data_IF_245674238165
#
_entry.id   IF_245674238165
#
_cell.length_a   1.000
_cell.length_b   1.000
_cell.length_c   1.000
_cell.angle_alpha   90.00
_cell.angle_beta   90.00
_cell.angle_gamma   90.00
#
_symmetry.space_group_name_H-M   'P 1'
#
loop_
_entity.id
_entity.type
_entity.pdbx_description
1 polymer ?
#
# COMPACT_ATOMS: atom_id res chain seq x y z
N UNK A 1 -18.21 26.29 -6.88
CA UNK A 1 -18.97 27.15 -5.54
C UNK A 1 -17.70 28.25 -5.14
N UNK A 2 -18.00 29.04 -4.51
CA UNK A 2 -17.10 30.65 -4.39
C UNK A 2 -16.21 30.23 -3.32
N UNK A 3 -15.30 30.09 -3.71
CA UNK A 3 -13.62 29.59 -2.69
C UNK A 3 -14.32 30.17 -1.17
N UNK A 4 -13.95 29.58 0.03
CA UNK A 4 -14.40 30.27 1.52
C UNK A 4 -12.87 30.21 2.01
N UNK A 5 -12.94 31.23 3.10
CA UNK A 5 -11.42 31.30 3.92
C UNK A 5 -11.72 31.30 5.24
N UNK A 6 -11.75 29.95 5.75
CA UNK A 6 -12.04 29.57 7.34
C UNK A 6 -11.10 30.46 8.54
N UNK A 7 -11.57 31.11 9.31
CA UNK A 7 -10.81 31.46 10.66
C UNK A 7 -11.03 31.37 11.80
N UNK A 8 -10.44 31.21 12.87
CA UNK A 8 -10.55 31.00 13.50
C UNK A 8 -9.82 31.99 15.05
N UNK A 9 -10.79 31.74 16.03
CA UNK A 9 -10.33 32.90 17.38
C UNK A 9 -10.78 31.85 18.39
N UNK A 10 -9.66 32.12 20.22
CA UNK A 10 -9.59 31.81 20.96
C UNK A 10 -10.26 32.39 22.12
N UNK A 11 -11.23 32.14 22.95
CA UNK A 11 -11.22 32.65 24.06
C UNK A 11 -10.80 32.14 25.55
N UNK A 12 -10.04 32.71 26.16
CA UNK A 12 -9.54 32.08 27.22
C UNK A 12 -10.17 32.51 28.57
N UNK A 13 -10.79 31.57 29.34
CA UNK A 13 -10.95 32.23 30.82
C UNK A 13 -10.38 31.15 31.76
N UNK A 14 -9.71 31.59 32.68
CA UNK A 14 -9.18 30.71 33.37
C UNK A 14 -8.38 29.78 32.88
N UNK A 15 -8.48 28.00 33.61
CA UNK A 15 -8.43 26.93 32.93
C UNK A 15 -9.27 26.26 31.42
N UNK A 16 -9.83 27.10 30.88
CA UNK A 16 -10.88 26.99 29.88
C UNK A 16 -10.39 27.87 28.96
N UNK A 17 -10.28 27.16 27.43
CA UNK A 17 -10.47 27.51 26.41
C UNK A 17 -11.62 27.15 25.78
N UNK A 18 -12.09 28.56 24.77
CA UNK A 18 -13.24 28.00 23.55
C UNK A 18 -12.72 28.74 22.30
N UNK A 19 -12.94 27.68 21.54
CA UNK A 19 -12.25 28.13 20.09
C UNK A 19 -13.64 27.84 18.98
N UNK A 20 -13.65 29.28 18.26
CA UNK A 20 -14.76 29.54 17.91
C UNK A 20 -14.49 30.00 16.61
N UNK A 21 -15.14 29.32 14.83
CA UNK A 21 -15.12 29.57 13.85
C UNK A 21 -16.28 30.06 12.99
N UNK A 22 -15.44 30.70 11.96
CA UNK A 22 -16.30 31.39 11.24
C UNK A 22 -15.76 31.82 9.44
N UNK A 23 -17.12 30.77 8.40
CA UNK A 23 -16.52 31.05 7.13
C UNK A 23 -16.53 32.80 6.79
N UNK A 24 -15.31 32.90 5.68
CA UNK A 24 -16.01 34.85 5.05
C UNK A 24 -15.59 34.20 3.31
N UNK A 25 -16.48 35.09 2.38
CA UNK A 25 -15.67 34.65 1.47
C UNK A 25 -14.28 35.17 0.66
N UNK A 26 -13.31 34.81 -0.10
CA UNK A 26 -11.83 35.18 -0.56
C UNK A 26 -11.90 36.27 -1.29
N UNK A 27 -12.89 37.06 -1.47
CA UNK A 27 -12.77 38.61 -1.95
C UNK A 27 -11.94 39.61 -1.19
N UNK A 28 -11.28 40.37 -1.86
CA UNK A 28 -10.05 41.36 -0.93
C UNK A 28 -10.57 41.81 0.24
N UNK A 29 -11.79 42.21 0.85
CA UNK A 29 -12.96 42.41 1.98
C UNK A 29 -13.39 41.31 2.60
N UNK A 30 -13.35 40.01 2.23
CA UNK A 30 -13.61 39.00 3.26
C UNK A 30 -12.23 38.39 3.89
N UNK A 31 -11.06 38.68 2.94
CA UNK A 31 -9.70 38.21 3.87
C UNK A 31 -9.67 39.04 4.76
N UNK A 32 -9.65 40.44 4.40
CA UNK A 32 -9.61 41.32 5.72
C UNK A 32 -10.64 41.04 7.02
N UNK A 33 -11.76 40.45 6.67
CA UNK A 33 -12.58 40.38 7.88
C UNK A 33 -12.22 39.45 8.73
N UNK A 34 -11.98 38.32 7.65
CA UNK A 34 -11.11 37.00 7.79
C UNK A 34 -10.33 37.16 9.22
N UNK A 35 -9.21 38.30 8.81
CA UNK A 35 -8.02 38.63 10.15
C UNK A 35 -8.44 39.69 10.82
N UNK A 36 -9.35 39.95 11.02
CA UNK A 36 -10.09 41.24 11.64
C UNK A 36 -10.78 39.99 12.73
N UNK A 37 -11.43 38.74 12.18
CA UNK A 37 -12.22 38.04 13.15
C UNK A 37 -11.20 37.56 14.13
N UNK A 38 -10.18 36.69 13.80
CA UNK A 38 -9.07 35.60 13.96
C UNK A 38 -7.92 36.82 15.09
N UNK A 39 -8.25 38.46 14.92
CA UNK A 39 -7.58 38.66 15.58
C UNK A 39 -8.52 39.01 17.11
N UNK A 40 -10.12 39.16 17.10
CA UNK A 40 -10.36 39.56 18.26
C UNK A 40 -10.78 39.24 19.19
N UNK A 41 -10.33 39.26 20.16
CA UNK A 41 -10.52 38.84 21.70
C UNK A 41 -11.47 38.92 22.47
N UNK A 42 -12.69 39.81 22.24
CA UNK A 42 -13.81 39.90 22.63
C UNK A 42 -14.47 38.85 23.55
N UNK A 43 -14.69 38.34 24.80
CA UNK A 43 -15.40 37.11 25.11
C UNK A 43 -17.36 37.34 24.52
N UNK A 44 -17.83 38.34 23.73
CA UNK A 44 -18.86 38.39 23.25
C UNK A 44 -18.72 37.42 22.02
N UNK A 45 -20.48 36.89 21.78
CA UNK A 45 -20.62 36.01 20.52
C UNK A 45 -20.25 36.78 19.33
N UNK A 46 -19.85 36.81 18.29
CA UNK A 46 -19.66 37.29 16.82
C UNK A 46 -20.84 36.60 15.92
N UNK A 47 -21.38 37.52 15.41
CA UNK A 47 -22.50 36.75 14.88
C UNK A 47 -22.30 35.92 13.40
N UNK A 48 -22.49 35.00 13.39
CA UNK A 48 -22.74 33.44 12.11
C UNK A 48 -21.69 32.64 13.06
N UNK A 49 -20.64 33.09 14.15
CA UNK A 49 -19.69 32.15 14.47
C UNK A 49 -20.28 30.85 15.00
N UNK A 50 -19.42 29.40 14.98
CA UNK A 50 -19.58 28.52 15.47
C UNK A 50 -18.51 27.74 16.36
N UNK A 51 -19.02 27.15 17.63
CA UNK A 51 -18.08 26.63 18.50
C UNK A 51 -17.64 25.08 17.87
N UNK A 52 -16.36 25.41 17.50
CA UNK A 52 -15.78 24.38 17.22
C UNK A 52 -15.03 23.26 18.31
N UNK A 53 -14.55 23.80 19.40
CA UNK A 53 -14.21 22.91 20.40
C UNK A 53 -14.04 23.98 21.87
N UNK A 54 -14.31 23.41 22.97
CA UNK A 54 -13.97 23.44 24.13
C UNK A 54 -12.84 23.35 25.56
N UNK A 55 -11.96 23.25 25.66
CA UNK A 55 -10.33 23.10 26.35
C UNK A 55 -10.91 23.30 27.58
N UNK A 56 -11.17 22.21 28.78
CA UNK A 56 -10.79 22.53 30.47
C UNK A 56 -9.51 21.67 30.52
N UNK A 57 -8.04 23.00 30.32
CA UNK A 57 -6.74 22.34 30.82
C UNK A 57 -6.84 21.87 32.24
N UNK A 58 -7.86 21.98 33.02
CA UNK A 58 -7.36 21.39 34.25
C UNK A 58 -7.66 19.75 34.62
N UNK A 59 -9.01 19.71 34.32
CA UNK A 59 -9.41 18.49 33.90
C UNK A 59 -9.12 17.71 32.71
N UNK A 60 -7.77 18.40 32.22
CA UNK A 60 -7.60 17.31 30.81
C UNK A 60 -8.31 16.95 30.06
N UNK A 61 -9.41 17.58 29.63
CA UNK A 61 -10.93 17.58 28.60
C UNK A 61 -10.69 18.05 27.41
N UNK A 62 -11.10 17.83 26.65
CA UNK A 62 -11.71 18.45 25.49
C UNK A 62 -13.11 18.19 24.59
N UNK A 63 -13.98 18.74 24.60
CA UNK A 63 -14.91 18.35 23.89
C UNK A 63 -14.99 19.07 22.27
N UNK A 64 -15.04 18.54 21.56
CA UNK A 64 -14.89 18.64 20.16
C UNK A 64 -16.11 18.20 19.71
N UNK A 65 -16.87 19.76 18.80
CA UNK A 65 -18.25 19.53 18.02
C UNK A 65 -17.86 19.29 16.81
N UNK A 66 -19.34 18.50 16.43
CA UNK A 66 -19.13 17.85 14.97
C UNK A 66 -20.11 18.70 13.85
N UNK A 67 -20.18 18.30 13.04
CA UNK A 67 -20.90 18.82 11.78
C UNK A 67 -22.38 17.61 11.64
N UNK A 68 -23.08 18.24 11.24
CA UNK A 68 -24.55 17.12 11.22
C UNK A 68 -24.16 16.33 10.29
N UNK A 69 -23.46 15.96 9.41
CA UNK A 69 -23.05 14.66 9.14
C UNK A 69 -22.93 13.55 10.02
N UNK A 70 -22.32 13.90 11.17
CA UNK A 70 -22.15 12.49 12.62
C UNK A 70 -22.79 12.50 13.06
N UNK A 71 -23.31 11.53 13.86
CA UNK A 71 -24.74 10.56 14.51
C UNK A 71 -24.36 11.32 16.07
N UNK A 72 -23.40 12.13 16.54
CA UNK A 72 -23.46 12.63 17.97
C UNK A 72 -23.20 14.52 17.38
N UNK A 73 -23.12 14.95 18.50
CA UNK A 73 -23.20 16.91 18.91
C UNK A 73 -21.48 16.99 18.81
N UNK A 74 -21.45 15.85 19.10
CA UNK A 74 -19.72 16.36 20.01
C UNK A 74 -19.37 15.18 20.37
N UNK A 75 -17.67 14.87 20.20
CA UNK A 75 -17.34 13.87 21.38
C UNK A 75 -16.10 14.66 22.29
N UNK A 76 -15.85 14.07 23.43
CA UNK A 76 -14.96 14.02 24.12
C UNK A 76 -13.84 13.76 24.18
N UNK A 77 -12.63 14.56 24.07
CA UNK A 77 -11.04 13.80 24.69
C UNK A 77 -10.68 13.81 25.69
N UNK A 78 -10.44 12.71 26.33
CA UNK A 78 -9.84 12.92 28.32
C UNK A 78 -8.19 12.49 28.30
N UNK A 79 -7.88 12.89 29.22
CA UNK A 79 -6.70 12.89 29.18
C UNK A 79 -5.48 14.01 28.93
N UNK A 80 -5.74 14.98 27.67
CA UNK A 80 -5.10 15.59 27.04
C UNK A 80 -5.37 17.49 27.08
N UNK A 81 -4.76 18.21 27.42
CA UNK A 81 -5.28 19.42 27.06
C UNK A 81 -4.90 20.46 25.81
N UNK A 82 -4.67 19.67 25.21
CA UNK A 82 -4.30 20.38 23.32
C UNK A 82 -4.80 19.70 22.78
N UNK A 83 -4.96 19.83 21.83
CA UNK A 83 -5.48 19.61 20.24
C UNK A 83 -4.61 18.84 19.79
N UNK A 84 -3.08 18.85 19.33
CA UNK A 84 -2.24 18.43 19.15
C UNK A 84 -2.09 17.09 19.23
N UNK A 85 -2.48 16.52 20.03
CA UNK A 85 -2.37 14.99 20.68
C UNK A 85 -3.99 14.76 19.74
N UNK A 86 -4.37 15.30 18.86
CA UNK A 86 -5.55 14.38 18.27
C UNK A 86 -5.36 14.91 16.38
N UNK A 87 -4.50 14.43 16.41
CA UNK A 87 -4.10 14.34 14.83
C UNK A 87 -4.98 13.88 14.17
N UNK A 88 -5.20 14.61 12.57
CA UNK A 88 -5.64 14.00 11.40
C UNK A 88 -7.43 14.39 11.68
N UNK A 89 -7.79 14.11 12.99
CA UNK A 89 -9.40 14.10 13.56
C UNK A 89 -9.66 15.64 13.43
N UNK A 90 -8.82 16.79 13.21
CA UNK A 90 -9.20 18.40 13.21
C UNK A 90 -7.82 19.09 12.88
N UNK A 91 -8.34 20.17 12.40
CA UNK A 91 -6.83 20.68 11.96
C UNK A 91 -6.94 21.51 13.66
N UNK A 92 -5.17 22.29 13.33
CA UNK A 92 -4.98 22.97 14.75
C UNK A 92 -6.12 23.97 14.84
N UNK A 93 -6.58 24.35 13.97
CA UNK A 93 -8.04 25.47 14.30
C UNK A 93 -9.43 25.08 15.01
N UNK A 94 -9.10 23.70 15.12
CA UNK A 94 -10.14 22.48 15.82
C UNK A 94 -11.47 22.85 14.88
N UNK A 95 -11.05 23.07 13.60
CA UNK A 95 -12.32 22.65 12.53
C UNK A 95 -12.23 21.07 11.77
N UNK A 96 -13.12 20.46 11.95
CA UNK A 96 -12.97 19.01 11.57
C UNK A 96 -12.15 18.58 9.84
N UNK A 97 -11.79 18.14 9.91
CA UNK A 97 -10.62 17.70 8.75
C UNK A 97 -11.10 16.39 7.69
N UNK A 98 -11.36 17.22 6.97
CA UNK A 98 -11.52 16.20 5.84
C UNK A 98 -10.41 14.94 5.97
N UNK A 99 -10.43 13.45 5.79
CA UNK A 99 -9.83 12.53 6.09
C UNK A 99 -9.37 11.64 7.18
N UNK A 100 -8.50 11.78 7.98
CA UNK A 100 -8.82 10.88 8.98
C UNK A 100 -9.98 10.87 10.09
N UNK A 101 -10.49 12.03 9.96
CA UNK A 101 -11.74 12.80 10.70
C UNK A 101 -13.07 11.84 9.86
N UNK A 102 -12.91 11.41 8.58
CA UNK A 102 -13.98 10.59 7.99
C UNK A 102 -13.64 8.86 8.53
N UNK A 103 -12.79 9.04 8.91
CA UNK A 103 -12.55 7.77 8.94
C UNK A 103 -13.81 7.55 10.52
N UNK A 104 -13.04 8.14 11.59
CA UNK A 104 -13.98 8.71 12.57
C UNK A 104 -15.14 8.73 12.70
N UNK A 105 -15.98 9.34 11.17
CA UNK A 105 -17.39 9.78 11.08
C UNK A 105 -17.98 8.34 10.60
N UNK A 106 -17.31 7.51 9.98
CA UNK A 106 -17.81 5.97 9.51
C UNK A 106 -17.87 4.94 10.60
N UNK A 107 -16.61 5.19 11.62
CA UNK A 107 -16.91 4.15 12.70
C UNK A 107 -18.09 4.23 13.76
N UNK A 108 -18.30 5.80 14.03
CA UNK A 108 -19.16 6.38 14.75
C UNK A 108 -21.05 5.90 14.01
N UNK A 109 -20.71 6.37 12.56
CA UNK A 109 -22.00 5.44 11.46
C UNK A 109 -22.05 4.11 12.02
N UNK A 110 -21.08 3.74 11.75
CA UNK A 110 -21.02 1.79 11.85
C UNK A 110 -22.07 1.08 13.25
N UNK A 111 -22.29 2.40 13.99
CA UNK A 111 -22.18 1.77 15.74
C UNK A 111 -23.92 2.45 16.23
N UNK A 112 -24.33 1.60 15.57
CA UNK A 112 -26.72 1.62 15.84
C UNK A 112 -26.23 2.26 17.02
N UNK A 113 -27.36 3.11 16.51
CA UNK A 113 -27.67 4.05 18.22
C UNK A 113 -26.25 4.78 19.12
N UNK A 114 -25.51 5.65 18.47
CA UNK A 114 -24.14 6.20 19.25
C UNK A 114 -24.73 7.56 19.41
N UNK A 115 -24.90 7.64 21.33
CA UNK A 115 -25.15 8.69 21.05
C UNK A 115 -23.88 9.89 22.31
N UNK A 116 -22.53 8.72 22.21
CA UNK A 116 -21.69 8.87 23.17
C UNK A 116 -20.13 8.81 22.41
N UNK A 117 -18.76 9.46 22.51
CA UNK A 117 -17.94 9.27 21.49
C UNK A 117 -16.73 9.80 22.54
N UNK A 118 -15.49 8.64 23.06
CA UNK A 118 -14.80 9.29 24.11
C UNK A 118 -13.47 8.87 23.57
N UNK A 119 -12.11 9.76 23.02
CA UNK A 119 -10.96 9.79 23.01
C UNK A 119 -10.30 9.46 23.86
N UNK A 120 -9.74 8.41 24.97
CA UNK A 120 -9.02 8.30 25.96
C UNK A 120 -7.50 8.20 26.14
N UNK A 121 -6.55 9.11 26.61
CA UNK A 121 -5.49 9.42 26.64
C UNK A 121 -5.02 8.96 28.12
N UNK A 122 -5.85 8.57 28.71
CA UNK A 122 -5.50 7.61 30.32
C UNK A 122 -4.33 6.75 29.78
N UNK A 123 -3.77 6.31 30.49
CA UNK A 123 -2.53 4.56 30.20
C UNK A 123 -2.98 3.49 30.28
N UNK A 124 -4.12 3.56 30.92
CA UNK A 124 -5.08 2.36 31.18
C UNK A 124 -5.71 1.88 30.10
N UNK A 125 -6.72 2.86 29.51
CA UNK A 125 -7.39 2.93 28.65
C UNK A 125 -7.46 1.74 27.87
N UNK A 126 -8.94 1.34 27.84
CA UNK A 126 -9.04 0.26 26.52
C UNK A 126 -10.11 0.42 25.97
N UNK A 127 -10.01 0.41 24.32
CA UNK A 127 -11.47 0.73 23.52
C UNK A 127 -12.47 -0.27 23.67
N UNK A 128 -13.34 0.26 23.81
CA UNK A 128 -14.92 -0.56 24.34
C UNK A 128 -16.31 -0.36 23.80
N UNK A 129 -17.21 -0.16 23.57
CA UNK A 129 -18.52 0.00 23.06
C UNK A 129 -19.27 -0.78 24.74
N UNK A 130 -19.67 0.83 25.42
CA UNK A 130 -21.00 0.24 26.03
C UNK A 130 -22.12 0.61 25.77
N UNK A 131 -23.22 -0.18 26.42
CA UNK A 131 -24.77 0.21 26.63
C UNK A 131 -25.27 1.28 27.52
N UNK A 132 -25.56 2.43 26.95
CA UNK A 132 -26.73 3.34 28.32
C UNK A 132 -28.20 3.00 27.86
N UNK A 133 -28.66 3.67 28.86
CA UNK A 133 -30.12 3.63 28.47
C UNK A 133 -30.69 4.61 27.31
N UNK A 134 -29.91 5.50 27.17
CA UNK A 134 -30.09 6.36 25.54
C UNK A 134 -29.31 5.99 24.71
N UNK A 135 -28.61 5.24 24.61
CA UNK A 135 -27.70 4.68 23.53
C UNK A 135 -26.62 3.75 23.80
N UNK A 136 -25.41 3.36 22.68
CA UNK A 136 -24.06 3.57 23.04
C UNK A 136 -23.40 4.21 23.22
N UNK A 137 -21.99 4.10 23.56
CA UNK A 137 -20.91 4.89 23.95
C UNK A 137 -19.49 4.29 23.61
N UNK A 138 -19.03 5.09 22.88
CA UNK A 138 -17.68 4.15 22.48
C UNK A 138 -16.47 5.45 22.80
N UNK A 139 -15.53 4.76 23.58
CA UNK A 139 -14.52 5.04 24.17
C UNK A 139 -13.17 4.48 23.22
N UNK A 140 -12.67 5.23 22.90
CA UNK A 140 -11.87 4.45 22.27
C UNK A 140 -10.67 5.22 23.12
N UNK A 141 -9.27 4.05 23.04
CA UNK A 141 -8.10 4.28 23.66
C UNK A 141 -7.17 4.90 22.93
N UNK A 142 -6.51 5.71 23.53
CA UNK A 142 -5.45 6.42 22.32
C UNK A 142 -4.21 5.83 21.79
N UNK A 143 -4.12 4.82 22.44
CA UNK A 143 -3.32 3.65 21.63
C UNK A 143 -3.78 2.77 20.24
N UNK A 144 -5.11 3.31 20.32
CA UNK A 144 -5.66 2.56 19.26
C UNK A 144 -6.36 3.63 18.48
N UNK A 145 -6.69 4.99 18.58
CA UNK A 145 -6.56 6.31 18.09
C UNK A 145 -5.30 6.46 17.09
N UNK A 146 -4.68 6.13 18.09
CA UNK A 146 -2.49 6.63 17.04
C UNK A 146 -2.87 5.70 16.16
N UNK A 147 -3.09 3.98 16.59
CA UNK A 147 -2.86 3.34 15.09
C UNK A 147 -3.43 3.65 14.26
N UNK A 148 -5.04 3.99 14.29
CA UNK A 148 -5.92 4.36 12.88
C UNK A 148 -5.50 5.17 12.38
N UNK A 149 -5.05 6.70 12.94
CA UNK A 149 -4.32 7.66 12.45
C UNK A 149 -3.33 7.55 12.26
N UNK A 150 -2.39 6.71 12.25
CA UNK A 150 -1.05 5.95 11.63
C UNK A 150 -1.25 5.15 10.49
N UNK A 151 -2.61 4.43 10.44
CA UNK A 151 -2.88 3.82 9.10
C UNK A 151 -3.40 4.75 8.10
N UNK A 152 -3.83 5.95 8.79
CA UNK A 152 -4.56 6.92 7.67
C UNK A 152 -3.48 7.81 7.37
N UNK A 153 -2.63 8.55 7.85
CA UNK A 153 -1.18 8.97 7.70
C UNK A 153 -0.44 8.17 6.44
N UNK A 154 -0.12 6.99 7.03
CA UNK A 154 0.54 6.30 5.61
C UNK A 154 -0.18 5.86 4.72
N UNK A 155 -1.44 6.06 4.27
CA UNK A 155 -2.42 5.58 3.42
C UNK A 155 -2.70 6.85 2.71
N UNK A 156 -2.88 8.12 2.82
CA UNK A 156 -2.87 9.33 2.69
C UNK A 156 -2.17 9.94 1.62
N UNK A 157 -0.43 9.03 1.71
CA UNK A 157 0.48 9.42 0.91
C UNK A 157 0.50 8.04 -0.66
N UNK A 158 -0.79 7.05 -0.28
CA UNK A 158 -1.17 6.19 -1.32
C UNK A 158 -1.79 5.87 -2.11
N UNK A 159 -3.47 6.98 -1.49
CA UNK A 159 -4.47 6.67 -1.81
C UNK A 159 -4.94 6.23 -3.31
N UNK A 160 -6.04 5.43 -3.48
CA UNK A 160 -7.80 5.71 -2.87
C UNK A 160 -8.53 4.01 -2.65
N UNK A 161 -8.84 3.98 -1.45
CA UNK A 161 -10.28 2.64 -1.53
C UNK A 161 -10.51 1.53 -0.69
N UNK A 162 -9.26 1.18 -0.29
CA UNK A 162 -9.22 -0.39 0.65
C UNK A 162 -9.51 -0.16 2.12
N UNK A 163 -9.19 0.72 2.60
CA UNK A 163 -8.87 1.60 4.16
C UNK A 163 -10.43 1.50 4.88
N UNK A 164 -11.74 1.33 4.56
CA UNK A 164 -12.76 1.89 4.63
C UNK A 164 -13.55 0.20 5.27
N UNK A 165 -12.94 -0.52 4.38
CA UNK A 165 -13.43 -1.84 4.44
C UNK A 165 -12.80 -2.94 5.93
N UNK A 166 -11.12 -2.87 5.41
CA UNK A 166 -10.64 -3.31 6.84
C UNK A 166 -10.91 -2.77 8.12
N UNK A 167 -11.03 -1.66 8.82
CA UNK A 167 -11.70 -0.92 9.39
C UNK A 167 -13.37 -1.53 10.04
N UNK A 168 -14.19 -1.77 8.97
CA UNK A 168 -15.34 -2.21 9.80
C UNK A 168 -15.50 -3.71 9.62
N UNK A 169 -14.68 -4.54 9.12
CA UNK A 169 -13.97 -5.84 9.01
C UNK A 169 -13.65 -6.11 10.96
N UNK A 170 -12.61 -5.05 11.16
CA UNK A 170 -12.29 -5.18 12.53
C UNK A 170 -13.29 -5.01 13.59
N UNK A 171 -13.94 -3.78 12.99
CA UNK A 171 -14.84 -3.62 14.01
C UNK A 171 -15.95 -4.65 13.86
N UNK A 172 -16.38 -5.21 13.46
CA UNK A 172 -17.17 -6.16 12.60
C UNK A 172 -17.27 -7.28 13.77
N UNK A 173 -16.13 -7.73 14.25
CA UNK A 173 -15.04 -8.96 14.85
C UNK A 173 -15.51 -8.46 16.53
N UNK A 174 -15.72 -7.11 17.04
CA UNK A 174 -16.44 -6.75 17.82
C UNK A 174 -17.76 -6.42 18.59
N UNK A 175 -18.20 -5.85 17.26
CA UNK A 175 -19.99 -5.17 17.18
C UNK A 175 -20.59 -5.86 15.61
N UNK A 176 -22.30 -6.26 15.99
CA UNK A 176 -22.33 -6.87 14.92
C UNK A 176 -22.90 -5.47 13.99
N UNK A 177 -22.30 -6.00 12.57
CA UNK A 177 -22.36 -4.67 11.57
C UNK A 177 -23.24 -5.06 10.23
N UNK A 178 -24.45 -4.94 10.04
CA UNK A 178 -25.43 -5.72 9.05
C UNK A 178 -24.74 -5.86 7.79
N UNK A 179 -25.50 -6.94 6.80
CA UNK A 179 -24.84 -7.63 5.85
C UNK A 179 -24.37 -6.53 4.35
N UNK A 180 -25.44 -5.43 4.28
CA UNK A 180 -24.99 -4.91 2.79
C UNK A 180 -24.37 -3.92 2.54
N UNK A 181 -22.88 -3.73 3.25
CA UNK A 181 -21.86 -3.12 2.51
C UNK A 181 -21.32 -3.96 1.45
N UNK A 182 -20.89 -3.31 0.06
CA UNK A 182 -20.20 -3.82 -1.12
C UNK A 182 -18.76 -2.72 -0.63
N UNK A 183 -17.41 -4.07 -1.18
CA UNK A 183 -16.38 -3.21 -0.74
C UNK A 183 -15.63 -4.13 -1.84
N UNK A 184 -14.65 -3.31 -2.55
CA UNK A 184 -13.53 -3.67 -3.52
C UNK A 184 -12.21 -3.69 -2.74
N UNK A 185 -11.23 -4.32 -2.80
CA UNK A 185 -9.53 -3.95 -3.47
C UNK A 185 -8.82 -3.60 -2.74
N UNK A 186 -7.48 -4.52 -1.91
CA UNK A 186 -6.34 -4.26 -1.10
C UNK A 186 -5.22 -3.44 -1.96
N UNK A 187 -4.41 -2.81 -1.30
CA UNK A 187 -2.95 -3.77 -0.49
C UNK A 187 -2.58 -2.63 0.14
N UNK A 188 -1.78 -2.69 1.36
CA UNK A 188 -0.81 -3.32 2.32
C UNK A 188 0.72 -2.85 2.49
N UNK A 189 1.60 -2.48 3.55
CA UNK A 189 2.46 -1.81 3.57
C UNK A 189 3.52 -2.86 4.61
N UNK A 190 5.00 -2.47 5.09
CA UNK A 190 6.28 -3.38 5.27
C UNK A 190 6.54 -3.01 6.40
N UNK A 191 5.76 -2.34 7.18
CA UNK A 191 5.40 -2.59 8.86
C UNK A 191 5.16 -3.70 9.38
N UNK A 192 4.05 -3.95 8.79
CA UNK A 192 3.22 -5.36 9.00
C UNK A 192 3.91 -6.71 8.49
N UNK A 193 4.73 -6.41 7.51
CA UNK A 193 5.87 -7.59 7.10
C UNK A 193 6.80 -7.43 7.82
N UNK A 194 7.44 -7.09 8.59
CA UNK A 194 8.00 -7.09 10.08
C UNK A 194 7.31 -7.44 11.07
N UNK A 195 6.11 -7.11 11.77
CA UNK A 195 5.84 -7.95 12.72
C UNK A 195 5.06 -8.97 12.39
N UNK A 196 4.23 -9.63 11.31
CA UNK A 196 4.03 -11.20 10.88
C UNK A 196 5.57 -12.28 10.96
N UNK A 197 6.89 -11.30 10.17
CA UNK A 197 7.78 -12.19 10.56
C UNK A 197 8.16 -12.74 11.86
N UNK A 198 8.12 -11.61 12.56
CA UNK A 198 8.73 -11.97 14.36
C UNK A 198 7.89 -12.71 15.19
N UNK A 199 6.63 -12.28 14.54
CA UNK A 199 5.38 -12.72 15.72
C UNK A 199 4.68 -14.13 15.27
N UNK A 200 4.60 -14.17 13.83
CA UNK A 200 3.62 -15.37 13.44
C UNK A 200 4.29 -16.38 12.75
N UNK A 201 5.90 -16.12 12.41
CA UNK A 201 6.30 -16.85 11.59
C UNK A 201 7.61 -18.01 12.45
N UNK A 202 7.53 -17.50 13.49
CA UNK A 202 8.41 -17.89 14.99
C UNK A 202 7.50 -19.34 15.72
N UNK A 203 6.90 -19.56 14.86
CA UNK A 203 6.05 -20.12 15.87
C UNK A 203 4.70 -21.40 14.65
N UNK A 204 5.16 -21.32 13.51
CA UNK A 204 4.53 -22.05 12.22
C UNK A 204 6.03 -23.24 11.94
N UNK A 205 5.33 -24.38 11.58
CA UNK A 205 6.45 -25.48 11.38
C UNK A 205 6.89 -25.11 9.94
N UNK A 206 7.53 -25.35 9.62
CA UNK A 206 8.22 -25.18 7.70
C UNK A 206 7.39 -25.18 6.83
N UNK A 207 6.55 -26.30 6.92
CA UNK A 207 5.74 -26.40 5.93
C UNK A 207 4.25 -25.76 5.53
N UNK A 208 4.14 -25.12 7.01
CA UNK A 208 2.76 -24.02 6.95
C UNK A 208 3.34 -22.95 6.84
N UNK A 209 4.40 -22.51 7.00
CA UNK A 209 5.12 -21.59 6.21
C UNK A 209 5.01 -21.59 4.75
N UNK A 210 5.61 -22.59 4.13
CA UNK A 210 5.74 -22.86 2.62
C UNK A 210 4.05 -22.85 2.34
N UNK A 211 3.29 -23.05 2.85
CA UNK A 211 2.11 -22.81 2.13
C UNK A 211 1.31 -21.39 2.05
N UNK A 212 1.67 -21.15 3.25
CA UNK A 212 1.06 -19.56 3.62
C UNK A 212 1.71 -18.74 2.52
N UNK A 213 3.30 -18.60 2.28
CA UNK A 213 3.99 -17.59 1.26
C UNK A 213 3.12 -17.96 -0.26
N UNK A 214 3.21 -19.24 -0.44
CA UNK A 214 2.77 -19.40 -1.78
C UNK A 214 1.67 -18.91 -2.07
N UNK A 215 0.47 -19.15 -1.02
CA UNK A 215 -1.03 -18.90 -1.46
C UNK A 215 -1.16 -17.38 -1.60
N UNK A 216 -0.24 -16.27 -0.46
CA UNK A 216 -0.05 -15.44 -0.61
C UNK A 216 0.31 -14.34 -1.74
N UNK A 217 1.31 -15.14 -2.72
CA UNK A 217 2.23 -14.94 -3.67
C UNK A 217 0.82 -15.38 -5.20
N UNK A 218 0.49 -16.01 -4.74
CA UNK A 218 -0.17 -16.18 -6.63
C UNK A 218 -1.75 -15.08 -6.28
N UNK A 219 -2.31 -14.83 -4.63
CA UNK A 219 -3.46 -14.50 -4.93
C UNK A 219 -3.89 -12.60 -4.59
N UNK A 220 -2.32 -12.32 -4.81
CA UNK A 220 -2.14 -10.93 -3.93
C UNK A 220 -1.82 -9.55 -5.06
N UNK A 221 -0.88 -9.82 -5.58
CA UNK A 221 0.69 -8.80 -6.36
C UNK A 221 0.19 -8.49 -8.22
N UNK A 222 -0.61 -7.03 -8.30
CA UNK A 222 -0.83 -7.20 -9.47
C UNK A 222 0.06 -5.62 -10.08
N UNK A 223 0.51 -5.21 -8.84
CA UNK A 223 1.04 -3.71 -8.69
C UNK A 223 2.81 -3.96 -8.30
N UNK A 224 3.53 -3.37 -9.11
CA UNK A 224 4.62 -3.92 -9.62
C UNK A 224 5.93 -2.61 -8.74
N UNK A 225 5.40 -1.62 -8.23
CA UNK A 225 6.39 -1.00 -7.35
C UNK A 225 6.35 -1.27 -5.88
N UNK A 226 5.12 -1.84 -5.73
CA UNK A 226 5.36 -3.19 -4.13
C UNK A 226 5.84 -4.33 -4.16
N UNK A 227 6.01 -4.69 -5.63
CA UNK A 227 6.69 -6.01 -5.64
C UNK A 227 8.32 -5.40 -5.31
N UNK A 228 8.59 -4.40 -5.55
CA UNK A 228 9.96 -3.96 -5.61
C UNK A 228 10.35 -3.36 -4.01
N UNK A 229 9.52 -2.88 -3.27
CA UNK A 229 9.92 -2.29 -2.14
C UNK A 229 9.95 -3.90 -1.11
N UNK A 230 9.12 -4.80 -1.35
CA UNK A 230 9.28 -5.86 -0.34
C UNK A 230 10.28 -7.39 -0.78
N UNK A 231 10.75 -6.74 -2.03
CA UNK A 231 11.83 -7.90 -2.60
C UNK A 231 13.51 -7.13 -2.03
N UNK A 232 13.45 -5.94 -1.56
CA UNK A 232 14.42 -5.37 -1.30
C UNK A 232 14.22 -5.76 0.17
N UNK A 233 13.49 -6.15 0.85
CA UNK A 233 13.51 -6.70 2.55
C UNK A 233 13.29 -7.92 2.79
N UNK A 234 13.25 -8.80 1.70
CA UNK A 234 13.73 -10.10 1.62
C UNK A 234 14.42 -11.04 0.55
N UNK A 235 15.24 -10.09 0.21
CA UNK A 235 16.18 -10.81 -0.80
C UNK A 235 16.97 -12.05 -0.60
N UNK A 236 17.49 -12.18 0.92
CA UNK A 236 18.41 -13.37 1.21
C UNK A 236 17.49 -14.40 1.69
N UNK A 237 16.23 -14.44 2.02
CA UNK A 237 15.27 -15.83 2.55
C UNK A 237 14.61 -16.01 0.55
N UNK A 238 14.77 -15.07 0.18
CA UNK A 238 14.08 -15.83 -1.56
C UNK A 238 15.56 -16.00 -2.33
N UNK A 239 16.26 -15.45 -2.01
CA UNK A 239 17.33 -15.82 -2.75
C UNK A 239 17.94 -17.53 -2.35
N UNK A 240 17.66 -18.07 -0.78
CA UNK A 240 17.98 -19.16 -0.29
C UNK A 240 16.74 -19.69 -0.78
N UNK A 241 15.53 -19.58 -1.06
CA UNK A 241 14.68 -20.24 -1.09
C UNK A 241 14.61 -20.81 -2.29
N UNK A 242 14.61 -20.04 -3.55
CA UNK A 242 15.12 -19.86 -5.36
C UNK A 242 16.71 -21.23 -5.30
N UNK A 243 17.35 -20.59 -4.48
CA UNK A 243 18.73 -21.53 -4.23
C UNK A 243 18.39 -22.93 -4.06
N UNK A 244 17.68 -23.12 -2.35
CA UNK A 244 17.42 -24.34 -2.64
C UNK A 244 16.54 -25.05 -3.49
N UNK A 245 14.99 -24.78 -4.20
CA UNK A 245 14.42 -25.20 -5.44
C UNK A 245 15.43 -25.40 -6.01
N UNK A 246 16.41 -24.75 -6.84
CA UNK A 246 17.47 -24.49 -8.09
C UNK A 246 18.10 -25.95 -7.84
N UNK A 247 18.85 -25.56 -6.58
CA UNK A 247 19.18 -27.07 -5.96
C UNK A 247 18.72 -28.44 -6.00
N UNK A 248 17.60 -28.21 -5.50
CA UNK A 248 16.67 -29.65 -5.99
C UNK A 248 16.39 -29.70 -6.92
N UNK A 249 16.32 -28.81 -8.50
CA UNK A 249 15.96 -28.97 -9.62
C UNK A 249 17.53 -29.14 -10.28
N UNK A 250 18.38 -29.19 -9.70
CA UNK A 250 19.64 -29.25 -10.24
C UNK A 250 19.66 -30.87 -10.47
N UNK A 251 19.68 -31.47 -8.92
CA UNK A 251 19.70 -32.96 -8.58
C UNK A 251 18.85 -33.62 -9.54
N UNK A 252 17.54 -33.08 -9.93
CA UNK A 252 16.58 -33.76 -10.85
C UNK A 252 16.85 -34.03 -12.07
N UNK A 253 17.08 -32.68 -12.44
CA UNK A 253 16.33 -32.58 -14.15
C UNK A 253 17.87 -31.65 -14.47
N UNK A 254 19.39 -31.71 -14.08
CA UNK A 254 20.47 -31.20 -14.66
C UNK A 254 20.54 -30.93 -15.86
N UNK A 255 20.21 -32.26 -17.14
CA UNK A 255 20.53 -31.65 -18.44
C UNK A 255 18.94 -31.69 -19.34
N UNK A 256 17.70 -31.48 -18.75
CA UNK A 256 16.78 -31.02 -19.16
C UNK A 256 16.62 -29.36 -19.38
N UNK A 257 16.36 -29.09 -20.89
CA UNK A 257 16.49 -27.99 -21.00
C UNK A 257 15.19 -27.58 -21.07
N UNK A 258 14.01 -28.32 -21.25
CA UNK A 258 13.08 -27.55 -21.00
C UNK A 258 11.91 -27.83 -19.57
N UNK A 259 12.66 -28.38 -18.70
CA UNK A 259 12.45 -28.33 -17.39
C UNK A 259 12.70 -27.45 -16.24
N UNK A 260 14.01 -27.12 -16.98
CA UNK A 260 14.47 -25.36 -16.72
C UNK A 260 14.02 -24.28 -17.02
N UNK A 261 13.88 -24.34 -18.60
CA UNK A 261 12.78 -23.34 -19.17
C UNK A 261 11.57 -22.93 -18.08
N UNK A 262 11.02 -23.99 -17.51
CA UNK A 262 9.70 -24.18 -16.97
C UNK A 262 9.72 -23.51 -15.48
N UNK A 263 11.41 -24.41 -15.34
CA UNK A 263 11.55 -23.35 -13.74
C UNK A 263 11.71 -22.03 -13.52
N UNK A 264 12.53 -21.40 -14.56
CA UNK A 264 12.56 -20.06 -15.03
C UNK A 264 11.40 -19.37 -15.29
N UNK A 265 10.43 -19.85 -15.94
CA UNK A 265 9.44 -18.71 -16.25
C UNK A 265 8.79 -18.55 -14.78
N UNK A 266 8.50 -19.64 -14.00
CA UNK A 266 8.06 -19.94 -12.88
C UNK A 266 8.76 -18.61 -11.58
N UNK A 267 9.94 -18.76 -12.10
CA UNK A 267 10.93 -17.90 -11.16
C UNK A 267 11.32 -16.71 -11.71
N UNK A 268 11.36 -16.20 -12.59
CA UNK A 268 12.24 -15.00 -12.69
C UNK A 268 11.93 -13.43 -12.47
N UNK A 269 10.73 -13.54 -12.38
CA UNK A 269 10.08 -12.47 -11.37
C UNK A 269 10.43 -12.48 -9.84
N UNK A 270 10.86 -13.52 -9.51
CA UNK A 270 11.84 -13.70 -8.10
C UNK A 270 13.21 -13.77 -8.20
N UNK A 271 13.68 -14.42 -9.30
CA UNK A 271 15.53 -14.33 -9.42
C UNK A 271 15.24 -12.74 -9.69
N UNK A 272 14.94 -11.69 -10.55
CA UNK A 272 14.89 -10.45 -11.27
C UNK A 272 13.63 -9.36 -11.07
N UNK A 273 13.80 -8.95 -9.68
CA UNK A 273 12.22 -8.25 -9.58
C UNK A 273 11.92 -7.53 -10.64
N UNK A 274 12.63 -6.49 -11.47
CA UNK A 274 12.47 -5.83 -12.49
C UNK A 274 11.80 -6.63 -13.56
N UNK A 275 11.71 -7.73 -13.82
CA UNK A 275 10.55 -8.39 -14.69
C UNK A 275 9.51 -8.21 -14.30
N UNK A 276 8.20 -7.42 -15.04
CA UNK A 276 7.31 -6.88 -14.83
C UNK A 276 6.50 -8.49 -15.34
N UNK A 277 6.81 -8.42 -16.85
CA UNK A 277 6.18 -9.97 -17.46
C UNK A 277 7.61 -10.48 -18.38
N UNK A 278 7.61 -11.85 -18.25
CA UNK A 278 8.47 -12.86 -18.55
C UNK A 278 6.96 -14.14 -19.94
N UNK A 279 8.07 -14.02 -20.78
CA UNK A 279 7.05 -14.42 -22.19
C UNK A 279 8.14 -15.53 -22.46
N UNK A 280 7.36 -16.87 -22.36
CA UNK A 280 8.25 -17.99 -22.88
C UNK A 280 7.62 -18.41 -24.24
N UNK A 281 8.68 -19.03 -25.67
CA UNK A 281 8.59 -19.38 -26.66
C UNK A 281 8.55 -18.51 -27.52
N UNK A 282 9.67 -17.25 -28.25
CA UNK A 282 9.43 -16.51 -28.55
C UNK A 282 9.42 -16.74 -29.83
N UNK A 283 9.76 -17.87 -30.62
CA UNK A 283 9.33 -18.44 -31.82
C UNK A 283 8.29 -17.71 -32.54
N UNK A 284 7.03 -17.54 -32.29
CA UNK A 284 5.73 -17.11 -32.53
C UNK A 284 5.73 -15.70 -32.91
N UNK A 285 6.21 -14.64 -32.48
CA UNK A 285 6.81 -13.80 -32.20
C UNK A 285 7.61 -13.54 -33.70
N UNK A 286 8.62 -14.01 -33.50
CA UNK A 286 9.90 -13.94 -34.63
C UNK A 286 9.46 -14.68 -35.58
N UNK A 287 9.13 -15.62 -36.04
CA UNK A 287 8.76 -16.33 -37.10
C UNK A 287 7.83 -16.03 -37.93
N UNK A 288 7.15 -14.62 -37.43
CA UNK A 288 6.31 -13.85 -38.21
C UNK A 288 7.30 -12.67 -38.65
N UNK A 289 8.69 -12.74 -38.89
CA UNK A 289 9.00 -12.06 -39.50
C UNK A 289 10.62 -12.37 -39.51
N UNK A 290 11.02 -13.55 -39.31
CA UNK A 290 11.97 -14.15 -39.88
C UNK A 290 11.54 -16.28 -40.13
N UNK A 291 11.59 -16.48 -41.28
CA UNK A 291 11.22 -17.97 -41.72
C UNK A 291 12.13 -18.69 -40.89
N UNK A 292 13.79 -18.26 -40.76
CA UNK A 292 14.46 -19.77 -40.56
C UNK A 292 14.64 -18.94 -38.93
N UNK A 293 14.05 -18.69 -38.42
CA UNK A 293 13.94 -18.95 -37.07
C UNK A 293 12.50 -19.69 -35.90
N UNK A 294 12.07 -20.79 -37.18
CA UNK A 294 11.30 -21.73 -36.72
C UNK A 294 11.97 -22.56 -36.13
N UNK A 295 13.10 -22.74 -36.47
CA UNK A 295 13.92 -23.98 -35.88
C UNK A 295 14.45 -23.73 -34.65
N UNK A 296 14.64 -22.55 -34.23
CA UNK A 296 15.16 -22.56 -33.03
C UNK A 296 15.30 -20.98 -32.07
N UNK A 297 14.04 -21.03 -31.47
CA UNK A 297 13.30 -19.74 -30.55
C UNK A 297 14.59 -19.30 -29.29
N UNK A 298 14.20 -17.98 -29.43
CA UNK A 298 14.78 -17.68 -27.95
C UNK A 298 14.10 -17.95 -26.42
N UNK A 299 14.42 -18.61 -25.89
CA UNK A 299 13.99 -19.38 -24.46
C UNK A 299 12.97 -18.05 -24.00
N UNK A 300 13.23 -16.71 -23.45
CA UNK A 300 12.58 -15.85 -23.03
C UNK A 300 12.69 -14.28 -23.60
N UNK A 301 11.66 -13.83 -23.64
CA UNK A 301 11.57 -11.91 -23.49
C UNK A 301 11.09 -11.39 -22.20
N UNK A 302 12.10 -11.16 -21.56
CA UNK A 302 11.43 -10.18 -20.13
C UNK A 302 10.88 -9.12 -20.73
N UNK A 303 9.94 -8.51 -20.03
CA UNK A 303 9.94 -6.84 -20.19
C UNK A 303 9.92 -6.17 -18.48
N UNK A 304 10.86 -5.16 -18.33
CA UNK A 304 10.82 -4.44 -17.13
C UNK A 304 9.97 -3.70 -16.87
N UNK A 305 10.24 -2.87 -15.96
CA UNK A 305 8.98 -1.85 -14.94
C UNK A 305 9.53 -0.77 -15.83
N UNK A 306 10.44 -0.22 -16.62
CA UNK A 306 10.76 1.25 -17.51
C UNK A 306 9.73 0.20 -19.00
N UNK A 307 9.34 -0.99 -19.18
CA UNK A 307 9.09 -1.23 -20.78
C UNK A 307 10.49 -1.71 -21.81
N UNK A 308 11.50 -1.70 -21.07
CA UNK A 308 12.55 -2.07 -22.00
C UNK A 308 12.37 -3.54 -22.35
N UNK A 309 12.67 -4.33 -23.38
CA UNK A 309 12.67 -5.55 -23.64
C UNK A 309 14.25 -6.07 -23.09
N UNK A 310 14.40 -7.42 -22.83
CA UNK A 310 15.47 -7.90 -22.20
C UNK A 310 15.31 -9.68 -23.26
N UNK A 311 16.14 -9.89 -23.65
CA UNK A 311 16.44 -11.00 -24.31
C UNK A 311 17.15 -11.97 -23.82
N UNK A 312 16.51 -13.35 -23.16
CA UNK A 312 17.55 -14.49 -22.47
C UNK A 312 16.91 -15.68 -23.14
N UNK A 313 18.72 -15.96 -23.04
CA UNK A 313 18.64 -17.36 -23.95
C UNK A 313 19.46 -18.25 -22.54
N UNK A 314 19.10 -19.34 -22.06
CA UNK A 314 19.54 -20.58 -21.34
C UNK A 314 19.90 -21.94 -21.41
N UNK A 315 20.69 -21.73 -20.88
CA UNK A 315 22.13 -23.17 -21.02
C UNK A 315 21.61 -24.14 -19.99
N UNK A 316 21.89 -24.90 -20.08
CA UNK A 316 21.76 -26.08 -19.26
C UNK A 316 23.08 -25.85 -18.46
N UNK A 317 22.67 -26.29 -17.06
CA UNK A 317 23.73 -26.71 -15.94
C UNK A 317 25.19 -27.81 -16.53
N UNK A 318 24.59 -28.71 -17.51
CA UNK A 318 25.60 -29.45 -18.53
C UNK A 318 26.80 -28.44 -19.65
N UNK A 319 25.87 -27.28 -20.05
CA UNK A 319 26.43 -27.14 -21.09
C UNK A 319 27.58 -25.54 -20.28
N UNK A 320 28.99 -26.24 -20.42
CA UNK A 320 29.89 -25.31 -20.18
C UNK A 320 29.91 -24.53 -21.02
N UNK A 321 30.07 -22.95 -20.42
CA UNK A 321 30.00 -21.68 -20.81
C UNK A 321 31.28 -20.91 -20.94
N UNK A 322 31.82 -21.59 -19.91
CA UNK A 322 33.21 -21.08 -19.88
C UNK A 322 34.34 -22.20 -19.64
N UNK A 323 35.72 -22.27 -20.61
CA UNK A 323 36.77 -23.23 -20.23
C UNK A 323 36.89 -23.99 -18.76
N UNK A 324 37.10 -25.18 -19.00
CA UNK A 324 37.89 -25.93 -17.70
C UNK A 324 39.01 -25.57 -17.61
N UNK A 325 40.06 -25.49 -18.30
CA UNK A 325 41.29 -25.09 -18.49
C UNK A 325 41.55 -23.57 -18.99
N UNK A 326 42.49 -23.08 -18.52
CA UNK A 326 43.20 -21.68 -18.90
C UNK A 326 43.95 -21.97 -20.04
N UNK A 327 43.77 -20.88 -20.96
CA UNK A 327 44.50 -20.66 -21.94
C UNK A 327 45.13 -19.28 -21.43
N UNK A 328 46.60 -19.15 -21.54
CA UNK A 328 47.17 -17.74 -21.28
C UNK A 328 46.86 -17.06 -19.61
N UNK A 329 46.61 -18.02 -18.98
CA UNK A 329 46.10 -17.75 -17.40
C UNK A 329 44.70 -17.03 -17.57
N UNK A 330 43.92 -17.34 -18.62
CA UNK A 330 42.94 -16.40 -18.70
C UNK A 330 41.26 -17.80 -18.85
N UNK A 331 40.23 -17.68 -18.34
CA UNK A 331 39.47 -18.68 -18.67
C UNK A 331 38.71 -18.25 -20.05
N UNK A 332 39.03 -18.93 -21.65
CA UNK A 332 37.81 -18.49 -22.48
C UNK A 332 36.45 -19.09 -22.48
N UNK A 333 35.49 -18.05 -23.40
CA UNK A 333 34.27 -18.60 -23.55
C UNK A 333 34.35 -19.95 -24.80
N UNK A 334 33.46 -20.87 -24.40
CA UNK A 334 32.98 -22.10 -25.04
C UNK A 334 31.99 -21.60 -25.88
N UNK A 335 32.70 -23.03 -26.91
CA UNK A 335 31.70 -23.01 -28.04
C UNK A 335 29.80 -22.80 -27.62
N UNK A 336 29.89 -22.56 -26.48
CA UNK A 336 28.02 -22.86 -26.22
C UNK A 336 27.83 -21.20 -25.81
N UNK A 337 28.51 -20.94 -25.23
CA UNK A 337 28.64 -19.42 -25.35
C UNK A 337 28.79 -18.37 -26.24
N UNK A 338 29.67 -18.55 -27.28
CA UNK A 338 29.67 -17.92 -28.43
C UNK A 338 28.36 -18.04 -29.32
N UNK A 339 27.62 -19.31 -29.05
CA UNK A 339 26.66 -19.65 -29.78
C UNK A 339 24.98 -18.89 -28.96
N UNK A 340 25.43 -18.79 -27.82
CA UNK A 340 24.27 -18.09 -27.59
C UNK A 340 24.15 -16.59 -27.45
N UNK A 341 25.31 -15.70 -27.84
CA UNK A 341 25.39 -14.88 -27.94
C UNK A 341 25.28 -14.20 -29.35
N UNK A 342 25.71 -15.26 -29.91
CA UNK A 342 25.36 -15.10 -31.59
C UNK A 342 23.74 -15.36 -31.67
N UNK A 343 23.06 -15.94 -31.29
CA UNK A 343 21.83 -16.23 -31.64
C UNK A 343 20.88 -15.02 -30.69
N UNK A 344 21.37 -14.14 -29.73
CA UNK A 344 20.61 -13.19 -29.08
C UNK A 344 21.10 -11.97 -29.68
N UNK A 345 22.02 -11.83 -30.78
CA UNK A 345 22.22 -10.78 -31.41
C UNK A 345 21.91 -10.61 -32.73
N UNK A 346 21.28 -12.10 -32.97
CA UNK A 346 20.33 -12.26 -34.23
C UNK A 346 19.38 -11.70 -33.94
N UNK A 347 18.60 -11.79 -32.71
CA UNK A 347 17.16 -11.79 -32.36
C UNK A 347 17.17 -9.57 -31.95
N UNK A 348 18.60 -9.48 -31.47
CA UNK A 348 18.31 -8.21 -31.03
C UNK A 348 18.12 -7.66 -32.41
N UNK A 349 19.01 -7.92 -33.91
CA UNK A 349 19.02 -6.91 -34.43
C UNK A 349 17.91 -7.21 -35.55
N UNK A 350 17.15 -8.45 -35.51
CA UNK A 350 15.89 -8.34 -35.95
C UNK A 350 14.72 -7.35 -35.26
N UNK A 351 14.86 -7.56 -34.00
CA UNK A 351 13.68 -6.94 -33.05
C UNK A 351 13.77 -4.91 -33.49
N UNK A 352 14.83 -5.00 -33.34
CA UNK A 352 15.11 -3.78 -33.82
C UNK A 352 14.97 -2.96 -35.28
N UNK A 353 14.94 -3.91 -36.05
CA UNK A 353 14.75 -3.94 -37.58
C UNK A 353 13.19 -3.41 -37.83
N UNK A 354 11.97 -4.33 -36.55
CA UNK A 354 11.26 -4.64 -36.72
C UNK A 354 10.13 -4.23 -35.52
N UNK A 355 11.00 -3.17 -35.33
CA UNK A 355 10.12 -2.94 -33.66
C UNK A 355 8.77 -2.30 -33.44
N UNK A 356 8.18 -1.81 -34.46
CA UNK A 356 6.42 -1.54 -34.16
C UNK A 356 5.41 -2.95 -34.01
N UNK A 357 5.85 -3.95 -35.29
CA UNK A 357 5.50 -5.30 -35.37
C UNK A 357 5.74 -6.42 -34.11
N UNK A 358 6.79 -6.10 -33.36
CA UNK A 358 7.57 -6.88 -32.72
C UNK A 358 6.71 -6.31 -31.26
N UNK A 359 6.50 -4.79 -30.98
CA UNK A 359 5.58 -4.29 -29.59
C UNK A 359 4.39 -4.72 -30.07
N UNK A 360 3.59 -4.80 -30.88
CA UNK A 360 2.21 -5.30 -31.18
C UNK A 360 2.13 -7.02 -30.77
N UNK A 361 3.26 -7.73 -31.12
CA UNK A 361 2.96 -9.13 -30.85
C UNK A 361 3.24 -9.53 -29.39
N UNK A 362 4.66 -8.49 -28.85
CA UNK A 362 4.51 -8.95 -27.74
C UNK A 362 3.18 -8.39 -26.46
N UNK A 363 2.90 -6.93 -27.08
CA UNK A 363 1.82 -6.31 -26.05
C UNK A 363 0.43 -7.93 -26.09
N UNK A 364 0.46 -8.38 -27.25
CA UNK A 364 -0.53 -9.50 -27.34
C UNK A 364 -0.56 -10.85 -26.74
N UNK A 365 0.78 -11.42 -26.60
CA UNK A 365 1.16 -12.38 -25.91
C UNK A 365 1.14 -11.59 -24.34
N UNK A 366 1.65 -11.28 -23.98
CA UNK A 366 1.32 -10.56 -22.72
C UNK A 366 -0.18 -10.31 -22.16
N UNK A 367 -1.05 -9.50 -22.78
CA UNK A 367 -2.92 -9.61 -22.90
C UNK A 367 -2.92 -10.89 -22.55
N UNK A 368 -2.72 -11.84 -24.01
CA UNK A 368 -2.93 -13.46 -23.74
C UNK A 368 -2.67 -14.40 -22.87
N UNK A 369 -1.08 -13.69 -21.64
CA UNK A 369 -0.75 -14.51 -20.98
C UNK A 369 -1.23 -14.38 -19.57
N UNK A 370 -1.46 -12.79 -19.53
CA UNK A 370 -1.56 -12.10 -18.23
C UNK A 370 -2.59 -11.92 -17.68
N UNK A 371 -3.78 -11.98 -18.89
CA UNK A 371 -5.09 -11.38 -19.01
C UNK A 371 -5.66 -9.93 -18.87
N UNK A 372 -4.64 -9.01 -19.60
CA UNK A 372 -4.49 -7.51 -19.08
C UNK A 372 -4.81 -7.08 -20.48
#
# INVERSE_FOLDING_TARGET
MPSQVFSTRNITSGSSVKTYSKSFDMTGTGLQKSADYAANKSKARVSGEKLSCSINKSKKVIKVFTTAEFPIDFFTATGISTLTKLKGTYNTTGSFYKGFGNIILEILKAIPKIVEFTIDFSTDSKTKVTTKAVGKHLILSSHDYNYIHGLFDSEKKQINQSSLSQALKFLSRKITIPANVKIGGELVSTAFKKTIFKEVISNLSDKELHELLFQLYEKRYDILASKIELFKETDTYKLDYINELYQQHLKKHKSHESKWQTFFEDNFNIINPSYKYVIREVDTIIEQIDEEAKSRPIDFIAIDIYNNIELIELKTPSADIISKRKDRNNYCLTHNCTKACTQLEKYLIKIESNKLEVAKLITEKVSKKYGI
#
